data_IF_036485267597
#
_entry.id   IF_036485267597
#
_cell.length_a   1.000
_cell.length_b   1.000
_cell.length_c   1.000
_cell.angle_alpha   90.00
_cell.angle_beta   90.00
_cell.angle_gamma   90.00
#
_symmetry.space_group_name_H-M   'P 1'
#
loop_
_entity.id
_entity.type
_entity.pdbx_description
1 polymer ?
#
# COMPACT_ATOMS: atom_id res chain seq x y z
N UNK A 1 4.69 11.85 7.49
CA UNK A 1 4.75 10.25 7.88
C UNK A 1 2.57 10.47 8.21
N UNK A 2 1.89 10.03 7.20
CA UNK A 2 0.39 9.86 7.31
C UNK A 2 -0.33 8.49 7.80
N UNK A 3 -0.88 8.99 8.69
CA UNK A 3 -1.57 7.10 9.53
C UNK A 3 -3.15 7.38 9.17
N UNK A 4 -3.79 6.19 8.91
CA UNK A 4 -5.55 5.91 8.88
C UNK A 4 -6.15 6.58 9.89
N UNK A 5 -7.31 7.57 9.81
CA UNK A 5 -7.95 7.37 11.32
C UNK A 5 -9.36 6.72 11.01
N UNK A 6 -9.96 5.55 11.73
CA UNK A 6 -11.63 5.58 11.80
C UNK A 6 -11.80 5.70 13.10
N UNK A 7 -12.34 6.90 13.19
CA UNK A 7 -12.92 7.23 14.42
C UNK A 7 -14.10 6.27 15.10
N UNK A 8 -14.25 6.20 15.98
CA UNK A 8 -15.04 6.13 17.09
C UNK A 8 -14.99 5.49 18.49
N UNK A 9 -14.75 6.21 19.27
CA UNK A 9 -14.62 5.56 20.71
C UNK A 9 -14.65 6.83 21.68
N UNK A 10 -15.76 7.62 22.56
CA UNK A 10 -15.54 8.64 23.13
C UNK A 10 -16.13 7.68 24.74
N UNK A 11 -15.25 8.08 25.12
CA UNK A 11 -15.12 7.69 26.97
C UNK A 11 -15.56 8.77 28.11
N UNK A 12 -16.18 9.22 28.45
CA UNK A 12 -16.44 10.46 29.35
C UNK A 12 -15.80 10.69 31.03
N UNK A 13 -14.76 11.09 31.42
CA UNK A 13 -14.46 11.03 32.04
C UNK A 13 -15.23 11.86 33.18
N UNK A 14 -14.85 11.96 34.48
CA UNK A 14 -15.67 12.66 36.28
C UNK A 14 -15.28 14.17 36.16
N UNK A 15 -14.49 14.56 35.57
CA UNK A 15 -13.66 16.03 35.50
C UNK A 15 -13.85 16.75 34.41
N UNK A 16 -14.67 16.20 33.57
CA UNK A 16 -15.46 17.26 32.64
C UNK A 16 -14.14 17.79 31.42
N UNK A 17 -12.86 17.18 31.54
CA UNK A 17 -12.12 17.56 30.52
C UNK A 17 -11.52 16.74 29.72
N UNK A 18 -11.92 17.40 27.71
CA UNK A 18 -11.89 16.51 26.78
C UNK A 18 -10.02 16.40 27.14
N UNK A 19 -9.74 15.21 27.09
CA UNK A 19 -8.43 15.12 27.14
C UNK A 19 -8.21 14.13 25.69
N UNK A 20 -7.93 14.43 24.44
CA UNK A 20 -7.91 14.07 23.17
C UNK A 20 -6.03 13.52 23.60
N UNK A 21 -6.10 12.32 24.30
CA UNK A 21 -4.75 11.89 23.98
C UNK A 21 -4.56 11.54 22.13
N UNK A 22 -3.26 11.86 22.00
CA UNK A 22 -2.35 12.11 20.76
C UNK A 22 -2.34 10.53 20.33
N UNK A 23 -3.55 9.31 19.93
CA UNK A 23 -2.93 7.68 19.75
C UNK A 23 -2.56 7.66 19.06
N UNK A 24 -1.43 7.64 19.32
CA UNK A 24 -0.16 7.01 18.28
C UNK A 24 -0.79 6.17 17.37
N UNK A 25 -0.74 6.14 16.33
CA UNK A 25 -1.36 5.78 15.01
C UNK A 25 -0.79 4.40 14.60
N UNK A 26 -1.31 3.37 14.53
CA UNK A 26 -0.15 1.90 14.35
C UNK A 26 0.43 2.22 12.98
N UNK A 27 1.29 1.56 12.95
CA UNK A 27 2.34 1.81 11.51
C UNK A 27 1.54 0.26 10.88
N UNK A 28 1.31 0.79 9.54
CA UNK A 28 0.97 -0.52 9.03
C UNK A 28 2.15 -0.94 8.06
N UNK A 29 2.45 -2.13 8.02
CA UNK A 29 3.24 -3.40 7.84
C UNK A 29 3.25 -3.62 6.14
N UNK A 30 3.54 -3.40 5.57
CA UNK A 30 3.50 -3.70 4.19
C UNK A 30 4.33 -5.75 3.98
N UNK A 31 4.03 -6.27 3.68
CA UNK A 31 4.12 -7.53 3.33
C UNK A 31 4.70 -7.14 2.16
N UNK A 32 5.95 -7.95 1.50
CA UNK A 32 6.27 -7.23 0.16
C UNK A 32 6.50 -8.73 -0.63
N UNK A 33 6.19 -9.29 -1.80
CA UNK A 33 6.86 -10.87 -2.61
C UNK A 33 7.01 -10.35 -3.65
N UNK A 34 8.22 -11.04 -4.40
CA UNK A 34 8.47 -10.68 -5.71
C UNK A 34 7.71 -11.77 -6.15
N UNK A 35 7.03 -11.04 -7.69
CA UNK A 35 6.11 -11.59 -8.75
C UNK A 35 7.07 -11.69 -9.85
N UNK A 36 5.98 -12.97 -10.50
CA UNK A 36 7.16 -13.14 -12.25
C UNK A 36 5.64 -12.58 -13.31
N UNK A 37 6.47 -12.31 -14.33
CA UNK A 37 5.41 -11.88 -15.46
C UNK A 37 6.31 -11.91 -16.39
N UNK A 38 5.62 -12.61 -17.44
CA UNK A 38 6.33 -13.46 -18.45
C UNK A 38 6.75 -12.24 -19.39
N UNK A 39 5.86 -11.28 -19.32
CA UNK A 39 5.96 -10.19 -20.29
C UNK A 39 6.29 -8.55 -19.84
N UNK A 40 7.31 -9.01 -18.46
CA UNK A 40 7.96 -7.88 -17.58
C UNK A 40 8.60 -7.73 -18.75
N UNK A 41 9.17 -6.04 -19.08
CA UNK A 41 10.14 -5.33 -19.38
C UNK A 41 10.98 -5.45 -18.56
N UNK A 42 12.89 -5.39 -18.68
CA UNK A 42 13.56 -5.54 -18.07
C UNK A 42 13.50 -4.13 -17.88
N UNK A 43 13.40 -2.52 -18.46
CA UNK A 43 12.93 -1.53 -18.32
C UNK A 43 12.52 -0.75 -17.01
N UNK A 44 11.32 -1.31 -16.60
CA UNK A 44 10.50 -0.13 -15.48
C UNK A 44 10.36 -1.31 -13.79
N UNK A 45 11.05 -2.19 -13.35
CA UNK A 45 11.77 -2.80 -12.55
C UNK A 45 11.12 -4.14 -12.25
N UNK A 46 11.33 -4.27 -10.67
CA UNK A 46 11.09 -5.42 -10.02
C UNK A 46 9.68 -5.65 -9.85
N UNK A 47 8.86 -6.78 -10.72
CA UNK A 47 7.57 -6.65 -10.24
C UNK A 47 7.34 -7.11 -8.97
N UNK A 48 6.42 -6.97 -8.38
CA UNK A 48 6.36 -7.17 -6.63
C UNK A 48 4.85 -7.13 -6.09
N UNK A 49 4.39 -8.23 -5.77
CA UNK A 49 3.20 -7.87 -4.76
C UNK A 49 3.32 -7.75 -3.18
N UNK A 50 1.87 -6.50 -3.36
CA UNK A 50 1.54 -5.67 -1.84
C UNK A 50 0.84 -6.45 -0.95
N UNK A 51 1.04 -6.62 0.13
CA UNK A 51 0.21 -6.70 1.12
C UNK A 51 -0.02 -6.17 2.50
N UNK A 52 -1.18 -5.59 2.95
CA UNK A 52 -1.01 -5.29 4.39
C UNK A 52 -2.13 -6.36 5.55
N UNK A 53 -2.16 -5.93 6.63
CA UNK A 53 -2.45 -6.98 7.69
C UNK A 53 -2.01 -8.30 7.53
N UNK A 54 -0.59 -8.79 8.15
CA UNK A 54 -0.20 -9.35 7.57
C UNK A 54 -0.12 -10.45 7.05
N UNK A 55 -0.41 -10.08 5.61
CA UNK A 55 -0.44 -10.49 4.45
C UNK A 55 -1.87 -11.21 3.77
N UNK A 56 -2.91 -11.00 4.96
CA UNK A 56 -4.51 -10.96 4.22
C UNK A 56 -5.31 -9.85 3.19
N UNK A 57 -3.99 -9.25 3.12
CA UNK A 57 -5.27 -7.96 2.38
C UNK A 57 -4.27 -7.64 1.34
N UNK A 58 -4.21 -7.98 -0.02
CA UNK A 58 -3.52 -7.51 -1.27
C UNK A 58 -4.24 -6.39 -1.92
N UNK A 59 -2.86 -5.20 -2.11
CA UNK A 59 -3.39 -4.18 -2.78
C UNK A 59 -3.79 -5.16 -4.09
N UNK A 60 -4.64 -4.34 -4.79
CA UNK A 60 -4.91 -4.39 -6.16
C UNK A 60 -5.37 -3.53 -7.14
N UNK A 61 -4.81 -3.23 -8.65
CA UNK A 61 -4.95 -1.87 -9.31
C UNK A 61 -6.34 -2.67 -10.09
N UNK A 62 -7.66 -2.14 -10.63
CA UNK A 62 -8.62 -2.45 -11.22
C UNK A 62 -9.16 -1.02 -11.58
N UNK A 63 -9.98 -1.36 -13.27
CA UNK A 63 -10.78 0.01 -13.03
C UNK A 63 -12.27 -0.32 -12.39
N UNK A 64 -12.46 0.29 -12.21
CA UNK A 64 -14.01 1.05 -11.05
C UNK A 64 -14.69 1.29 -12.64
N UNK A 65 -15.77 0.23 -12.51
CA UNK A 65 -16.88 0.65 -12.85
C UNK A 65 -17.68 2.11 -12.97
N UNK A 66 -17.51 2.66 -12.35
CA UNK A 66 -18.02 3.94 -11.71
C UNK A 66 -16.81 4.74 -11.88
N UNK A 67 -15.52 4.98 -12.90
CA UNK A 67 -14.51 6.05 -12.98
C UNK A 67 -14.33 5.63 -13.92
N UNK A 68 -13.85 6.83 -15.62
CA UNK A 68 -12.82 6.22 -16.63
C UNK A 68 -11.44 5.96 -16.15
N UNK A 69 -10.97 5.80 -14.59
CA UNK A 69 -9.64 5.43 -14.43
C UNK A 69 -9.32 4.42 -13.12
N UNK A 70 -8.44 3.73 -13.24
CA UNK A 70 -8.18 3.05 -12.38
C UNK A 70 -8.03 3.16 -11.14
N UNK A 71 -8.40 2.11 -10.02
CA UNK A 71 -8.54 2.37 -8.31
C UNK A 71 -7.66 1.53 -8.12
N UNK A 72 -7.12 1.96 -7.06
CA UNK A 72 -6.34 1.02 -6.13
C UNK A 72 -7.31 0.63 -4.86
N UNK A 73 -7.72 -0.83 -4.84
CA UNK A 73 -8.43 -1.39 -4.00
C UNK A 73 -7.51 -1.95 -2.86
N UNK A 74 -8.20 -2.45 -1.87
CA UNK A 74 -7.75 -3.79 -0.80
C UNK A 74 -8.94 -5.00 -0.73
N UNK A 75 -7.86 -6.19 -1.49
CA UNK A 75 -8.99 -7.20 -1.56
C UNK A 75 -8.47 -8.25 -0.51
N UNK A 76 -9.37 -8.76 0.05
CA UNK A 76 -9.43 -9.63 1.06
C UNK A 76 -9.23 -11.34 0.48
N UNK A 77 -7.43 -10.59 -0.01
CA UNK A 77 -6.80 -12.28 -0.51
C UNK A 77 -5.15 -12.45 0.16
N UNK A 78 -4.98 -13.37 0.32
CA UNK A 78 -3.98 -13.78 1.07
C UNK A 78 -2.75 -13.31 0.18
N UNK A 79 -1.69 -12.78 0.61
CA UNK A 79 -0.40 -12.78 -0.41
C UNK A 79 0.31 -14.26 -0.66
N UNK A 80 0.14 -14.92 -0.13
CA UNK A 80 0.48 -16.45 -0.87
C UNK A 80 -0.44 -16.83 -1.36
N UNK A 81 -1.89 -16.54 -1.25
CA UNK A 81 -2.76 -17.14 -2.14
C UNK A 81 -2.78 -16.62 -3.59
N UNK A 82 -2.68 -15.27 -3.84
CA UNK A 82 -2.35 -14.40 -5.00
C UNK A 82 -0.82 -14.82 -5.51
N UNK A 83 0.32 -15.20 -5.02
CA UNK A 83 1.46 -15.44 -5.76
C UNK A 83 1.17 -16.62 -6.21
N UNK A 84 0.80 -17.54 -5.61
CA UNK A 84 0.38 -19.05 -6.15
C UNK A 84 -0.59 -18.75 -7.79
N UNK A 85 -1.44 -18.12 -7.53
CA UNK A 85 -2.31 -17.79 -9.27
C UNK A 85 -1.81 -17.55 -10.54
N UNK A 86 -2.13 -17.97 -11.55
CA UNK A 86 -1.83 -18.07 -12.97
C UNK A 86 -1.41 -16.15 -13.09
N UNK A 87 -0.71 -16.32 -13.84
CA UNK A 87 0.02 -14.46 -14.46
C UNK A 87 -1.72 -13.51 -14.77
N UNK A 88 -2.83 -14.25 -15.56
CA UNK A 88 -3.71 -13.56 -15.84
C UNK A 88 -4.29 -12.90 -14.48
N UNK A 89 -4.65 -13.85 -13.65
CA UNK A 89 -4.98 -13.05 -12.08
C UNK A 89 -4.09 -12.54 -11.05
N UNK A 90 -3.08 -12.62 -11.33
CA UNK A 90 -1.93 -11.99 -10.50
C UNK A 90 -1.74 -10.53 -10.78
N UNK A 91 -1.86 -10.20 -12.47
CA UNK A 91 -1.55 -9.25 -13.17
C UNK A 91 -2.37 -7.84 -12.12
N UNK A 92 -3.61 -7.72 -11.93
CA UNK A 92 -4.20 -6.55 -11.73
C UNK A 92 -3.56 -6.54 -9.63
N UNK A 93 -2.79 -7.64 -9.49
CA UNK A 93 -2.21 -7.00 -7.96
C UNK A 93 -0.76 -6.96 -7.90
N UNK A 94 0.13 -6.62 -9.47
CA UNK A 94 1.11 -7.01 -9.72
C UNK A 94 1.72 -5.41 -9.79
N UNK A 95 2.86 -4.92 -8.84
CA UNK A 95 3.09 -3.61 -9.18
C UNK A 95 4.86 -3.72 -9.37
N UNK A 96 5.26 -2.63 -10.77
CA UNK A 96 6.80 -3.12 -10.80
C UNK A 96 7.46 -1.67 -9.97
N UNK A 97 8.52 -2.23 -9.32
CA UNK A 97 9.07 -1.47 -8.44
C UNK A 97 10.34 -0.90 -9.24
N UNK A 98 10.07 0.13 -9.21
CA UNK A 98 11.73 1.02 -9.76
C UNK A 98 12.28 1.79 -8.63
N UNK A 99 13.18 1.87 -8.48
CA UNK A 99 14.49 2.51 -7.77
C UNK A 99 14.71 3.99 -8.45
N UNK A 100 14.30 4.93 -7.70
CA UNK A 100 14.82 6.73 -8.31
C UNK A 100 15.86 6.92 -7.20
N UNK A 101 16.79 6.86 -7.74
CA UNK A 101 17.83 7.08 -6.03
C UNK A 101 17.98 6.33 -5.06
N UNK A 102 17.72 6.56 -3.99
CA UNK A 102 17.20 5.71 -2.58
C UNK A 102 15.74 5.78 -2.87
N UNK A 103 14.75 5.71 -3.84
CA UNK A 103 13.64 6.01 -3.42
C UNK A 103 12.56 5.08 -4.15
N UNK A 104 11.85 4.81 -4.12
CA UNK A 104 10.87 3.76 -5.15
C UNK A 104 10.07 4.09 -5.54
N UNK A 105 9.51 3.95 -6.76
CA UNK A 105 8.19 4.05 -7.43
C UNK A 105 7.48 2.99 -7.63
N UNK A 106 6.41 2.67 -7.89
CA UNK A 106 4.72 2.05 -7.56
C UNK A 106 4.28 1.68 -9.07
N UNK A 107 4.38 1.12 -10.15
CA UNK A 107 3.57 1.31 -11.05
C UNK A 107 2.79 0.26 -11.40
N UNK A 108 1.39 0.12 -11.70
CA UNK A 108 0.39 -1.01 -11.54
C UNK A 108 1.20 -1.67 -13.18
N UNK A 109 1.10 -3.39 -12.85
CA UNK A 109 1.44 -3.66 -14.23
C UNK A 109 -0.14 -3.92 -15.06
N UNK A 110 -1.15 -4.01 -14.46
CA UNK A 110 -2.10 -4.41 -15.28
C UNK A 110 -2.27 -2.76 -15.87
N UNK A 111 -2.32 -1.68 -15.42
CA UNK A 111 -2.33 -0.54 -15.71
C UNK A 111 -1.04 0.21 -16.17
N UNK A 112 -0.49 -0.31 -17.10
CA UNK A 112 1.20 1.26 -17.54
C UNK A 112 0.79 2.42 -17.20
N UNK A 113 2.18 3.26 -16.67
CA UNK A 113 1.47 4.55 -16.70
C UNK A 113 0.81 5.09 -15.39
N UNK A 114 0.30 4.39 -14.87
CA UNK A 114 -0.25 4.56 -13.25
C UNK A 114 0.28 4.15 -12.37
N UNK A 115 0.71 5.25 -11.27
CA UNK A 115 1.94 4.70 -10.24
C UNK A 115 1.05 4.85 -8.83
N UNK A 116 1.46 4.52 -7.89
CA UNK A 116 0.83 4.39 -6.44
C UNK A 116 1.17 5.93 -6.02
N UNK A 117 0.02 6.83 -5.13
CA UNK A 117 0.58 8.19 -5.27
C UNK A 117 -0.44 8.38 -3.89
N UNK A 118 0.16 9.33 -2.94
CA UNK A 118 0.12 10.00 -1.80
C UNK A 118 -0.37 11.51 -2.12
N UNK A 119 -1.32 12.21 -1.31
CA UNK A 119 -1.42 13.66 -1.39
C UNK A 119 -0.68 13.94 -0.26
N UNK A 120 -0.77 15.16 -0.27
CA UNK A 120 -0.08 16.12 0.24
C UNK A 120 -0.88 16.55 1.41
N UNK A 121 -2.46 16.81 1.95
CA UNK A 121 -2.98 16.83 2.54
C UNK A 121 -2.72 15.03 3.56
N UNK A 122 -2.80 15.55 4.79
CA UNK A 122 -2.93 14.53 5.80
C UNK A 122 -4.01 13.95 6.01
N UNK A 123 -4.68 12.64 5.92
CA UNK A 123 -5.46 11.68 5.76
C UNK A 123 -5.98 11.09 5.08
N UNK A 124 -5.87 11.37 3.43
CA UNK A 124 -6.36 11.22 2.51
C UNK A 124 -5.76 9.73 1.92
N UNK A 125 -6.56 8.84 1.49
CA UNK A 125 -6.10 7.74 0.90
C UNK A 125 -5.08 7.89 0.10
N UNK A 126 -4.12 6.64 -0.38
CA UNK A 126 -3.62 5.94 -1.06
C UNK A 126 -4.47 5.96 -2.57
N UNK A 127 -4.08 6.60 -3.28
CA UNK A 127 -4.60 6.26 -4.87
C UNK A 127 -3.70 5.63 -5.87
N UNK A 128 -3.95 6.00 -7.23
CA UNK A 128 -3.46 5.47 -8.43
C UNK A 128 -3.25 6.95 -9.18
N UNK A 129 -2.02 7.12 -9.66
CA UNK A 129 -2.23 8.37 -10.55
C UNK A 129 -1.64 8.20 -11.79
N UNK A 130 -1.52 9.08 -12.86
CA UNK A 130 -0.85 8.91 -14.36
C UNK A 130 -0.12 10.14 -14.44
N UNK A 131 -0.44 11.08 -13.44
CA UNK A 131 0.32 12.48 -13.47
C UNK A 131 1.86 12.79 -12.72
N UNK A 132 2.72 12.31 -13.21
CA UNK A 132 3.88 12.30 -12.45
C UNK A 132 4.03 14.20 -12.47
N UNK A 133 3.49 14.50 -11.30
CA UNK A 133 3.27 15.90 -11.10
C UNK A 133 2.34 16.91 -9.89
N UNK A 134 2.90 18.00 -9.71
CA UNK A 134 1.57 18.14 -9.02
C UNK A 134 1.53 17.89 -7.16
N UNK A 135 0.31 18.05 -6.92
CA UNK A 135 0.19 17.86 -5.44
C UNK A 135 -0.24 16.39 -5.23
N UNK A 136 0.38 15.42 -5.55
CA UNK A 136 0.71 14.31 -5.50
C UNK A 136 2.70 13.94 -5.16
N UNK A 137 3.19 12.60 -3.99
CA UNK A 137 3.91 12.15 -3.89
C UNK A 137 3.93 10.58 -4.79
N UNK A 138 4.69 10.00 -5.48
CA UNK A 138 4.73 9.01 -6.00
C UNK A 138 6.23 8.10 -5.46
N UNK A 139 7.07 8.76 -4.92
CA UNK A 139 7.91 8.55 -4.53
C UNK A 139 7.99 7.65 -2.96
N UNK A 140 8.59 6.52 -2.49
CA UNK A 140 8.41 6.07 -1.65
C UNK A 140 9.47 5.51 -0.66
N UNK A 141 10.00 5.55 0.75
CA UNK A 141 11.34 5.17 1.24
C UNK A 141 9.95 3.49 1.45
N UNK A 142 11.16 2.82 1.64
CA UNK A 142 10.97 0.99 1.80
C UNK A 142 12.01 1.07 2.92
N UNK A 143 11.61 0.93 4.66
CA UNK A 143 12.54 0.55 5.47
C UNK A 143 11.79 -0.94 6.27
N UNK A 144 13.15 -1.11 6.70
CA UNK A 144 12.74 -2.54 7.37
C UNK A 144 12.22 -2.49 8.38
N UNK A 145 11.08 -3.11 8.82
CA UNK A 145 10.99 -3.42 9.93
C UNK A 145 11.48 -4.41 10.89
N UNK A 146 12.73 -4.19 11.63
CA UNK A 146 13.64 -5.01 11.99
C UNK A 146 12.66 -6.13 13.07
N UNK A 147 12.80 -7.75 13.22
CA UNK A 147 12.35 -8.41 13.44
C UNK A 147 11.93 -8.28 15.48
N UNK A 148 11.04 -7.54 15.44
CA UNK A 148 10.99 -7.65 17.33
C UNK A 148 10.69 -9.10 17.84
N UNK A 149 12.25 -8.86 18.81
CA UNK A 149 12.74 -9.95 19.46
C UNK A 149 11.48 -9.99 20.54
N UNK A 150 10.41 -11.54 20.41
CA UNK A 150 9.89 -12.13 20.85
C UNK A 150 10.76 -12.71 22.21
N UNK A 151 11.06 -11.67 23.06
CA UNK A 151 10.91 -12.11 24.54
C UNK A 151 10.16 -13.13 24.84
N UNK A 152 11.01 -14.01 25.34
CA UNK A 152 10.35 -15.48 25.94
C UNK A 152 9.56 -15.13 27.56
N UNK A 153 8.33 -15.32 27.33
CA UNK A 153 7.66 -14.90 28.58
C UNK A 153 8.36 -15.70 29.82
N UNK A 154 8.46 -15.78 31.47
CA UNK A 154 9.53 -16.61 31.46
C UNK A 154 8.44 -17.11 32.23
#
# INVERSE_FOLDING_TARGET
MSFLEENTGVEMDSAGHERAEPQRSSEETFSVLASRLCSAYEEKGSPVLLAVSNGELCLCCEEDNSKSYPSLQLKKQSLEYVAAQEEAQRLPFTFYRAMVGSWNTLESAAHTGWFLSTSFNAGEPVEMTDSLGGNKYTEFSFEHVGKAAVSPSK
#
